data_IF_975388793498
#
_entry.id   IF_975388793498
#
_cell.length_a   1.000
_cell.length_b   1.000
_cell.length_c   1.000
_cell.angle_alpha   90.00
_cell.angle_beta   90.00
_cell.angle_gamma   90.00
#
_symmetry.space_group_name_H-M   'P 1'
#
loop_
_entity.id
_entity.type
_entity.pdbx_description
1 polymer ?
#
# COMPACT_ATOMS: atom_id res chain seq x y z
N UNK A 1 5.24 -12.73 -18.54
CA UNK A 1 6.01 -12.05 -19.36
C UNK A 1 5.35 -10.74 -19.74
N UNK A 2 5.16 -9.80 -18.69
CA UNK A 2 3.85 -8.65 -19.25
C UNK A 2 4.50 -7.26 -18.67
N UNK A 3 5.96 -7.19 -18.13
CA UNK A 3 6.45 -6.12 -18.22
C UNK A 3 7.71 -5.84 -18.09
N UNK A 4 8.27 -5.65 -19.39
CA UNK A 4 9.33 -4.98 -20.26
C UNK A 4 9.23 -3.76 -20.84
N UNK A 5 8.16 -2.93 -19.87
CA UNK A 5 8.04 -1.18 -20.26
C UNK A 5 9.35 -0.60 -20.18
N UNK A 6 9.19 0.28 -20.98
CA UNK A 6 10.33 0.89 -21.35
C UNK A 6 10.51 1.92 -20.03
N UNK A 7 11.05 2.92 -19.85
CA UNK A 7 11.42 3.98 -18.86
C UNK A 7 9.95 5.01 -19.41
N UNK A 8 10.33 5.29 -20.98
CA UNK A 8 9.45 6.19 -21.69
C UNK A 8 8.18 5.93 -21.56
N UNK A 9 7.71 4.43 -21.60
CA UNK A 9 6.48 3.96 -21.87
C UNK A 9 5.63 4.33 -20.37
N UNK A 10 6.23 4.06 -19.21
CA UNK A 10 5.81 3.79 -18.19
C UNK A 10 5.30 5.04 -17.77
N UNK A 11 6.26 6.20 -18.12
CA UNK A 11 5.95 7.72 -18.04
C UNK A 11 4.97 8.30 -18.66
N UNK A 12 4.70 7.48 -20.10
CA UNK A 12 3.47 8.07 -20.87
C UNK A 12 2.26 7.79 -20.25
N UNK A 13 2.43 6.24 -19.97
CA UNK A 13 1.17 5.66 -19.28
C UNK A 13 0.52 6.21 -17.91
N UNK A 14 1.67 6.79 -17.16
CA UNK A 14 1.29 7.42 -15.91
C UNK A 14 0.48 8.81 -16.09
N UNK A 15 1.46 9.76 -17.12
CA UNK A 15 1.26 10.82 -17.48
C UNK A 15 -0.24 10.92 -17.98
N UNK A 16 -0.34 9.75 -18.80
CA UNK A 16 -2.08 9.55 -19.62
C UNK A 16 -3.37 9.30 -18.51
N UNK A 17 -2.87 8.47 -17.98
CA UNK A 17 -3.71 7.91 -16.54
C UNK A 17 -3.74 9.10 -15.39
N UNK A 18 -3.08 10.02 -15.11
CA UNK A 18 -3.27 11.36 -14.10
C UNK A 18 -3.94 11.94 -14.61
N UNK A 19 -3.85 12.52 -16.09
CA UNK A 19 -4.66 13.58 -16.73
C UNK A 19 -6.00 13.29 -16.91
N UNK A 20 -5.98 11.87 -17.32
CA UNK A 20 -7.68 11.63 -17.65
C UNK A 20 -8.12 11.42 -16.29
N UNK A 21 -7.44 11.26 -15.44
CA UNK A 21 -8.23 11.36 -13.81
C UNK A 21 -8.93 13.02 -13.46
N UNK A 22 -8.05 13.77 -13.82
CA UNK A 22 -7.88 15.05 -13.72
C UNK A 22 -9.27 15.62 -14.17
N UNK A 23 -9.30 15.43 -15.57
CA UNK A 23 -10.16 15.54 -16.07
C UNK A 23 -11.24 14.80 -16.20
N UNK A 24 -11.90 13.88 -15.56
CA UNK A 24 -12.82 12.89 -15.07
C UNK A 24 -13.36 13.76 -13.56
N UNK A 25 -12.20 13.98 -12.68
CA UNK A 25 -12.78 15.22 -11.74
C UNK A 25 -13.23 16.13 -11.95
N UNK A 26 -12.78 16.54 -12.74
CA UNK A 26 -13.43 18.16 -13.35
C UNK A 26 -14.63 18.16 -14.75
N UNK A 27 -14.87 16.75 -15.02
CA UNK A 27 -16.35 16.83 -15.71
C UNK A 27 -17.23 16.19 -14.79
N UNK A 28 -17.13 15.65 -13.31
CA UNK A 28 -17.59 15.45 -12.51
C UNK A 28 -18.20 16.81 -11.58
N UNK A 29 -17.59 17.68 -11.37
CA UNK A 29 -17.76 19.18 -10.70
C UNK A 29 -19.02 19.95 -11.96
N UNK A 30 -18.88 19.23 -13.02
CA UNK A 30 -19.46 20.44 -13.87
C UNK A 30 -21.02 19.81 -14.55
N UNK A 31 -21.45 18.77 -14.63
CA UNK A 31 -22.77 18.19 -15.09
C UNK A 31 -22.78 17.03 -14.51
N UNK A 32 -24.48 16.52 -14.23
CA UNK A 32 -24.80 15.11 -13.88
C UNK A 32 -24.32 14.19 -14.80
N UNK A 33 -24.28 13.26 -14.18
CA UNK A 33 -23.26 11.95 -15.05
C UNK A 33 -23.61 10.64 -14.11
N UNK A 34 -24.21 10.50 -13.52
CA UNK A 34 -24.64 8.91 -12.76
C UNK A 34 -24.38 7.40 -13.28
N UNK A 35 -24.12 7.66 -15.10
CA UNK A 35 -24.41 6.45 -15.86
C UNK A 35 -23.23 6.08 -16.35
N UNK A 36 -22.45 6.98 -16.68
CA UNK A 36 -21.35 7.01 -17.71
C UNK A 36 -19.56 7.00 -16.41
N UNK A 37 -19.45 7.65 -15.23
CA UNK A 37 -18.59 8.02 -14.68
C UNK A 37 -18.25 6.62 -14.31
N UNK A 38 -19.21 5.59 -13.47
CA UNK A 38 -18.33 3.95 -13.29
C UNK A 38 -18.02 3.27 -13.99
N UNK A 39 -17.87 3.38 -15.48
CA UNK A 39 -17.27 2.61 -16.17
C UNK A 39 -15.60 2.83 -16.93
N UNK A 40 -15.87 4.56 -16.96
CA UNK A 40 -14.06 4.93 -17.17
C UNK A 40 -13.46 5.29 -16.45
N UNK A 41 -14.07 6.10 -15.43
CA UNK A 41 -12.98 6.04 -13.82
C UNK A 41 -12.44 4.93 -13.58
N UNK A 42 -13.19 4.05 -13.30
CA UNK A 42 -12.82 2.75 -12.82
C UNK A 42 -11.87 1.98 -13.64
N UNK A 43 -12.22 1.78 -14.85
CA UNK A 43 -10.87 1.70 -15.86
C UNK A 43 -9.59 2.42 -15.78
N UNK A 44 -9.52 3.62 -15.58
CA UNK A 44 -7.98 4.62 -15.26
C UNK A 44 -7.41 4.15 -14.45
N UNK A 45 -8.67 4.15 -13.51
CA UNK A 45 -7.67 3.72 -11.49
C UNK A 45 -7.31 1.92 -11.58
N UNK A 46 -8.22 1.71 -12.63
CA UNK A 46 -8.25 0.06 -12.33
C UNK A 46 -6.48 -0.24 -13.09
N UNK A 47 -6.42 0.59 -14.57
CA UNK A 47 -5.06 0.64 -14.96
C UNK A 47 -3.89 1.13 -14.27
N UNK A 48 -4.18 2.25 -13.17
CA UNK A 48 -3.34 2.90 -12.54
C UNK A 48 -3.01 1.69 -11.60
N UNK A 49 -3.71 1.07 -10.67
CA UNK A 49 -3.44 -0.11 -9.73
C UNK A 49 -2.83 -0.80 -10.26
N UNK A 50 -3.02 -1.54 -11.60
CA UNK A 50 -2.28 -2.67 -12.22
C UNK A 50 -0.66 -1.95 -12.57
N UNK A 51 -0.38 -0.93 -13.35
CA UNK A 51 0.78 -0.47 -13.06
C UNK A 51 1.84 -0.43 -11.75
N UNK A 52 0.90 0.61 -10.84
CA UNK A 52 1.72 0.31 -9.35
C UNK A 52 1.70 -1.24 -8.88
N UNK A 53 1.06 -2.43 -9.31
CA UNK A 53 1.37 -3.54 -9.08
C UNK A 53 2.20 -4.36 -9.66
N UNK A 54 2.99 -3.69 -11.03
CA UNK A 54 4.01 -4.26 -11.34
C UNK A 54 5.19 -4.65 -10.65
N UNK A 55 6.05 -5.57 -10.55
CA UNK A 55 7.33 -5.59 -10.11
C UNK A 55 8.04 -4.60 -11.03
N UNK A 56 9.29 -4.08 -10.07
CA UNK A 56 10.04 -3.09 -10.63
C UNK A 56 11.04 -3.16 -9.41
N UNK A 57 11.75 -2.20 -10.51
CA UNK A 57 13.35 -1.80 -9.81
C UNK A 57 13.66 -0.84 -9.23
N UNK A 58 13.35 -0.06 -7.89
CA UNK A 58 13.61 0.89 -7.82
C UNK A 58 14.26 2.59 -8.14
N UNK A 59 15.71 1.89 -8.45
CA UNK A 59 16.45 2.62 -9.41
C UNK A 59 16.05 3.18 -10.66
N UNK A 60 15.34 1.95 -11.53
CA UNK A 60 14.52 2.69 -13.07
C UNK A 60 13.66 3.65 -12.19
N UNK A 61 12.91 3.16 -11.39
CA UNK A 61 12.00 3.99 -11.04
C UNK A 61 12.20 4.98 -10.47
N UNK A 62 12.92 5.83 -10.13
CA UNK A 62 13.70 6.95 -9.18
C UNK A 62 13.83 8.08 -10.54
N UNK A 63 14.67 7.27 -11.36
CA UNK A 63 14.43 7.87 -12.29
C UNK A 63 13.66 8.71 -13.52
N UNK A 64 12.49 7.74 -13.54
CA UNK A 64 11.34 7.86 -14.06
C UNK A 64 10.42 8.51 -13.54
N UNK A 65 10.77 8.80 -12.02
CA UNK A 65 9.83 9.50 -11.54
C UNK A 65 10.49 11.30 -11.27
N UNK A 66 11.89 11.24 -11.23
CA UNK A 66 12.60 12.23 -11.86
C UNK A 66 12.17 13.06 -13.11
N UNK A 67 11.36 12.36 -13.96
CA UNK A 67 11.05 13.60 -15.52
C UNK A 67 9.84 13.41 -15.02
N UNK A 68 8.68 13.51 -14.06
CA UNK A 68 7.61 13.59 -13.90
C UNK A 68 7.15 15.06 -13.38
N UNK A 69 6.60 16.41 -13.29
CA UNK A 69 6.11 16.81 -13.76
C UNK A 69 5.96 16.64 -11.58
N UNK A 70 6.40 18.03 -11.24
CA UNK A 70 5.93 18.08 -9.80
C UNK A 70 4.11 18.49 -9.47
N UNK A 71 3.28 18.43 -10.09
CA UNK A 71 2.15 18.96 -10.53
C UNK A 71 1.47 16.72 -10.15
N UNK A 72 1.90 16.48 -11.77
CA UNK A 72 1.95 14.94 -11.85
C UNK A 72 2.47 13.97 -10.45
N UNK A 73 3.20 14.90 -10.23
CA UNK A 73 4.06 13.61 -8.86
C UNK A 73 3.02 14.03 -7.58
N UNK A 74 2.57 14.99 -7.64
CA UNK A 74 1.72 15.30 -6.26
C UNK A 74 -0.02 14.47 -6.28
N UNK A 75 -0.21 14.73 -7.93
CA UNK A 75 -1.71 13.66 -8.06
C UNK A 75 -1.32 12.19 -7.79
N UNK A 76 0.29 11.65 -8.30
CA UNK A 76 -0.09 10.61 -7.96
C UNK A 76 0.44 10.33 -6.58
N UNK A 77 1.00 10.98 -5.66
CA UNK A 77 1.19 10.91 -4.29
C UNK A 77 -0.41 11.16 -3.68
N UNK A 78 -1.32 11.88 -4.33
CA UNK A 78 -3.23 11.97 -3.84
C UNK A 78 -3.86 10.16 -3.59
N UNK A 79 -3.35 9.79 -4.85
CA UNK A 79 -3.66 8.23 -5.64
C UNK A 79 -2.93 7.59 -4.46
N UNK A 80 -1.63 7.41 -4.07
CA UNK A 80 -1.17 6.44 -3.09
C UNK A 80 -1.78 6.90 -2.11
N UNK A 81 -1.84 7.60 -1.35
CA UNK A 81 -2.58 7.95 -0.14
C UNK A 81 -3.99 7.74 0.46
N UNK A 82 -4.73 7.97 -0.79
CA UNK A 82 -6.19 7.08 -0.93
C UNK A 82 -6.07 5.54 -0.77
N UNK A 83 -5.13 4.69 -1.42
CA UNK A 83 -4.71 3.59 -1.64
C UNK A 83 -4.49 3.32 -0.13
N UNK A 84 -3.92 3.94 0.44
CA UNK A 84 -3.21 3.51 1.91
C UNK A 84 -4.51 3.77 3.29
N UNK A 85 -5.59 4.22 2.82
CA UNK A 85 -6.45 5.01 3.70
C UNK A 85 -7.88 3.63 3.32
N UNK A 86 -7.78 3.73 2.40
CA UNK A 86 -8.97 2.63 1.85
C UNK A 86 -8.07 1.46 2.09
N UNK A 87 -7.33 0.88 2.12
CA UNK A 87 -6.59 -0.40 2.85
C UNK A 87 -6.45 -0.73 4.87
N UNK A 88 -6.50 0.71 5.16
CA UNK A 88 -6.82 1.01 6.71
C UNK A 88 -8.32 0.41 7.13
N UNK A 89 -9.24 0.74 5.96
CA UNK A 89 -10.67 0.42 6.41
C UNK A 89 -11.13 -0.88 5.65
N UNK A 90 -10.55 -1.34 4.45
CA UNK A 90 -10.74 -2.72 3.81
C UNK A 90 -9.56 -3.26 4.06
N UNK A 91 -10.17 -5.10 4.41
CA UNK A 91 -9.05 -5.72 4.31
C UNK A 91 -8.67 -6.83 3.56
N UNK A 92 -10.13 -6.52 2.60
CA UNK A 92 -9.62 -6.93 1.23
C UNK A 92 -8.65 -6.81 0.46
N UNK A 93 -7.91 -7.82 0.25
CA UNK A 93 -6.97 -7.34 -1.23
C UNK A 93 -7.61 -7.98 -2.43
N UNK A 94 -8.19 -6.72 -3.43
CA UNK A 94 -8.56 -7.37 -4.70
C UNK A 94 -7.00 -7.69 -5.69
N UNK A 95 -7.83 -8.61 -6.51
CA UNK A 95 -7.09 -9.45 -7.59
C UNK A 95 -6.23 -8.03 -8.67
N UNK A 96 -5.35 -7.76 -8.81
CA UNK A 96 -4.75 -6.98 -9.27
C UNK A 96 -4.51 -5.52 -8.68
N UNK A 97 -4.67 -4.85 -7.58
CA UNK A 97 -4.55 -3.88 -6.70
C UNK A 97 -3.03 -3.90 -6.36
N UNK A 98 -2.40 -3.08 -5.87
CA UNK A 98 -0.79 -3.44 -5.75
C UNK A 98 -1.12 -3.64 -4.29
N UNK A 99 0.33 -3.89 -3.61
CA UNK A 99 0.25 -4.19 -2.42
C UNK A 99 0.86 -3.25 -1.13
N UNK A 100 0.64 -3.28 0.06
CA UNK A 100 1.09 -2.30 0.83
C UNK A 100 2.48 -1.87 0.66
N UNK A 101 3.35 -3.24 0.31
CA UNK A 101 4.92 -2.88 0.01
C UNK A 101 5.23 -2.16 -1.06
N UNK A 102 4.21 -2.45 -1.70
CA UNK A 102 4.71 -1.90 -3.43
C UNK A 102 3.89 -0.20 -3.37
N UNK A 103 2.90 0.36 -2.43
CA UNK A 103 2.39 1.21 -2.71
C UNK A 103 3.26 2.10 -1.54
N UNK A 104 4.09 1.79 -0.42
CA UNK A 104 4.94 2.29 0.65
C UNK A 104 6.21 2.65 -0.40
N UNK A 105 6.39 1.51 -1.20
CA UNK A 105 7.93 1.74 -2.00
C UNK A 105 7.65 3.04 -2.91
N UNK A 106 6.66 3.22 -3.66
CA UNK A 106 6.09 4.12 -4.67
C UNK A 106 5.98 5.35 -3.70
N UNK A 107 5.56 5.14 -2.84
CA UNK A 107 5.96 6.88 -1.82
C UNK A 107 6.99 6.68 -1.86
N UNK A 108 8.12 6.13 -1.24
CA UNK A 108 9.50 6.71 -0.82
C UNK A 108 10.16 7.04 -2.02
N UNK A 109 10.17 5.88 -3.17
CA UNK A 109 10.76 6.80 -4.05
C UNK A 109 10.57 8.27 -4.70
N UNK A 110 9.44 8.01 -4.53
CA UNK A 110 8.52 9.85 -5.13
C UNK A 110 8.70 11.04 -4.28
N UNK A 111 8.58 10.69 -2.72
CA UNK A 111 9.39 11.45 -2.14
C UNK A 111 10.73 11.63 -2.12
N UNK A 112 11.83 10.98 -2.58
CA UNK A 112 12.94 10.45 -3.08
C UNK A 112 13.59 11.61 -4.72
N UNK A 113 12.49 11.71 -5.31
CA UNK A 113 12.28 12.32 -6.45
C UNK A 113 12.52 13.41 -6.50
N UNK A 114 11.61 13.82 -5.40
CA UNK A 114 10.45 15.50 -5.82
C UNK A 114 11.36 16.00 -4.19
N UNK A 115 11.63 14.93 -3.54
CA UNK A 115 12.08 15.66 -1.96
C UNK A 115 11.75 17.30 -1.68
N UNK A 116 12.82 18.20 -2.28
CA UNK A 116 13.19 19.88 -2.43
C UNK A 116 11.82 20.26 -3.17
N UNK A 117 11.38 19.53 -3.89
CA UNK A 117 10.10 20.37 -4.62
C UNK A 117 8.87 20.51 -3.66
N UNK A 118 8.76 19.28 -3.07
CA UNK A 118 7.47 18.91 -2.33
C UNK A 118 7.76 19.89 -1.10
N UNK A 119 8.78 19.80 -0.19
CA UNK A 119 8.88 20.64 1.00
C UNK A 119 8.31 22.04 0.78
N UNK A 120 8.98 22.63 -0.41
CA UNK A 120 8.50 23.98 -0.76
C UNK A 120 7.02 23.86 -1.71
N UNK A 121 6.49 23.08 -1.65
CA UNK A 121 4.69 23.49 -2.60
C UNK A 121 3.96 23.32 -1.33
N UNK A 122 3.57 23.98 -0.71
CA UNK A 122 2.42 24.19 0.13
C UNK A 122 1.24 23.13 0.20
N UNK A 123 0.45 23.25 -1.27
CA UNK A 123 -0.53 21.68 -1.29
C UNK A 123 0.14 20.49 -0.91
N UNK A 124 1.22 20.27 -1.26
CA UNK A 124 1.71 19.22 -0.85
C UNK A 124 1.95 18.74 0.84
N UNK A 125 2.15 19.85 1.54
CA UNK A 125 2.50 19.66 2.96
C UNK A 125 0.99 18.60 3.44
N UNK A 126 -0.19 19.18 3.23
CA UNK A 126 -1.57 18.47 3.82
C UNK A 126 -1.47 17.10 3.31
N UNK A 127 -1.11 16.77 2.11
CA UNK A 127 -0.54 15.10 1.82
C UNK A 127 0.54 14.55 2.44
N UNK A 128 1.22 15.41 2.60
CA UNK A 128 2.81 14.47 3.83
C UNK A 128 2.05 14.54 5.10
N UNK A 129 1.57 15.49 5.95
CA UNK A 129 0.95 15.77 7.01
C UNK A 129 -0.08 13.86 6.88
N UNK A 130 -0.54 13.90 6.07
CA UNK A 130 -1.98 12.96 6.23
C UNK A 130 -0.96 11.78 5.89
N UNK A 131 -0.24 11.47 5.20
CA UNK A 131 1.23 10.30 5.21
C UNK A 131 1.51 9.93 6.31
N UNK A 132 2.23 11.11 7.05
CA UNK A 132 2.64 11.12 8.71
C UNK A 132 1.78 10.27 10.06
N UNK A 133 0.48 10.98 9.66
CA UNK A 133 -0.58 10.60 10.09
C UNK A 133 -0.74 8.96 9.82
N UNK A 134 -0.90 8.17 8.63
CA UNK A 134 -0.56 7.06 8.76
C UNK A 134 0.04 6.32 8.81
N UNK A 135 1.16 6.68 8.60
CA UNK A 135 2.70 5.81 9.00
C UNK A 135 2.60 5.54 10.06
N UNK A 136 2.27 6.69 11.45
CA UNK A 136 2.48 6.51 12.98
C UNK A 136 1.31 5.20 12.99
N UNK A 137 -0.05 5.75 12.58
CA UNK A 137 -0.82 4.68 13.39
C UNK A 137 -0.67 3.12 12.66
N UNK A 138 0.15 3.11 11.64
CA UNK A 138 0.68 1.87 11.27
C UNK A 138 1.56 1.29 11.92
N UNK A 139 2.57 2.07 12.75
CA UNK A 139 3.73 1.84 13.33
C UNK A 139 3.11 1.10 14.76
N UNK A 140 2.05 2.19 15.10
CA UNK A 140 1.24 1.70 16.37
C UNK A 140 0.76 0.24 16.29
N UNK A 141 -0.28 0.21 15.48
CA UNK A 141 -0.65 -1.06 14.88
C UNK A 141 0.33 -2.40 15.33
N UNK A 142 1.44 -2.69 14.35
CA UNK A 142 2.19 -3.01 13.79
C UNK A 142 3.54 -3.55 15.44
N UNK A 143 3.51 -3.00 16.25
CA UNK A 143 4.20 -2.85 17.80
C UNK A 143 3.01 -3.48 18.56
N UNK A 144 1.75 -3.22 18.78
CA UNK A 144 0.70 -4.30 19.36
C UNK A 144 0.60 -5.53 18.69
N UNK A 145 0.66 -5.66 17.40
CA UNK A 145 0.53 -7.04 16.79
C UNK A 145 2.18 -8.07 17.32
N UNK A 146 3.07 -6.94 16.94
CA UNK A 146 4.35 -7.33 18.08
C UNK A 146 4.36 -8.22 19.22
N UNK A 147 3.64 -7.05 20.21
CA UNK A 147 3.15 -7.83 21.26
C UNK A 147 2.17 -8.68 21.33
N UNK A 148 1.25 -9.08 21.20
CA UNK A 148 0.29 -9.66 20.58
C UNK A 148 0.91 -11.14 20.37
N UNK A 149 2.11 -11.24 19.40
CA UNK A 149 2.97 -12.29 18.97
C UNK A 149 3.41 -12.90 19.79
N UNK A 150 3.95 -12.24 20.86
CA UNK A 150 4.93 -12.25 22.19
C UNK A 150 4.20 -13.10 23.22
N UNK A 151 2.83 -12.44 23.55
CA UNK A 151 1.76 -13.66 24.30
C UNK A 151 1.25 -14.21 23.17
N UNK A 152 1.02 -14.59 22.08
CA UNK A 152 0.77 -16.23 21.58
C UNK A 152 1.57 -17.01 21.71
N UNK A 153 2.83 -16.70 21.25
CA UNK A 153 4.25 -17.61 21.57
C UNK A 153 4.34 -18.44 22.87
N UNK A 154 4.18 -17.44 24.20
CA UNK A 154 3.83 -17.76 25.17
C UNK A 154 2.98 -19.22 25.30
N UNK A 155 2.03 -18.05 25.06
CA UNK A 155 0.35 -19.09 25.12
C UNK A 155 0.41 -20.58 24.56
N UNK A 156 0.83 -20.64 23.39
CA UNK A 156 1.40 -21.95 22.30
C UNK A 156 2.44 -22.50 22.98
N UNK A 157 3.40 -22.26 23.59
CA UNK A 157 4.53 -23.01 24.32
C UNK A 157 3.66 -23.96 25.78
N UNK A 158 2.89 -23.03 26.27
CA UNK A 158 2.14 -23.54 27.20
C UNK A 158 1.31 -24.78 27.49
N UNK A 159 0.62 -24.52 26.35
CA UNK A 159 0.15 -25.50 25.66
C UNK A 159 0.73 -27.08 25.01
N UNK A 160 2.26 -26.57 24.81
CA UNK A 160 2.79 -27.60 24.56
C UNK A 160 3.70 -28.34 25.88
N UNK A 161 3.19 -28.42 27.04
CA UNK A 161 3.59 -29.32 28.19
C UNK A 161 2.95 -30.09 28.08
N UNK A 162 3.43 -31.24 28.62
CA UNK A 162 2.80 -33.16 28.50
C UNK A 162 1.35 -33.01 29.89
N UNK A 163 0.61 -32.89 29.03
CA UNK A 163 -0.61 -32.88 30.06
C UNK A 163 -0.76 -33.44 31.16
N UNK A 164 0.53 -34.27 32.15
CA UNK A 164 0.24 -35.60 33.40
C UNK A 164 1.58 -34.84 33.87
N UNK A 165 1.66 -34.71 34.98
CA UNK A 165 2.64 -35.09 36.27
C UNK A 165 3.07 -36.45 35.79
N UNK A 166 3.93 -36.97 35.46
CA UNK A 166 4.53 -38.42 35.49
C UNK A 166 4.78 -38.05 37.14
N UNK A 167 3.93 -38.91 37.84
CA UNK A 167 4.27 -39.70 38.64
C UNK A 167 5.61 -40.57 38.59
N UNK A 168 6.67 -40.38 39.66
CA UNK A 168 8.02 -40.88 39.58
C UNK A 168 8.37 -42.46 39.85
N UNK A 169 7.18 -42.84 40.34
CA UNK A 169 6.64 -44.40 40.52
C UNK A 169 5.22 -44.61 40.29
N UNK A 170 5.30 -46.00 39.47
CA UNK A 170 4.29 -46.63 39.22
C UNK A 170 4.34 -47.75 39.98
N UNK A 171 3.33 -48.51 41.06
CA UNK A 171 3.24 -50.28 41.27
C UNK A 171 2.55 -50.43 40.25
N UNK A 172 2.87 -51.59 39.57
CA UNK A 172 2.06 -52.82 38.93
C UNK A 172 1.85 -54.02 40.03
N UNK A 173 0.65 -53.69 40.47
CA UNK A 173 0.52 -55.28 41.26
C UNK A 173 0.37 -56.54 40.00
N UNK A 174 1.57 -57.48 39.70
CA UNK A 174 1.21 -58.61 39.22
C UNK A 174 0.23 -60.05 40.14
N UNK A 175 -0.43 -60.51 39.51
CA UNK A 175 -1.22 -61.54 40.14
C UNK A 175 -0.72 -62.71 39.89
N UNK A 176 -0.25 -63.13 40.84
CA UNK A 176 0.53 -64.72 40.90
C UNK A 176 -0.85 -65.77 40.26
#
# INVERSE_FOLDING_TARGET
HVFDLSEAQLLQLLRLALNQRVEAARGAASQHAEEAEASGEASWDALLDRLLSAPRNDVFLLQALRWLSLEDGVLLLERLVELLDERAVRWRVSAGSPSLLQVVGWINVLIDAHAAQLLLHAPAHKLLHRLGKIARKHVTVCSVIKSLKGYLAQATMRNSQPAKPVPDYSVEMVQI
#
